data_IF_699632365817
#
_entry.id   IF_699632365817
#
_cell.length_a   1.000
_cell.length_b   1.000
_cell.length_c   1.000
_cell.angle_alpha   90.00
_cell.angle_beta   90.00
_cell.angle_gamma   90.00
#
_symmetry.space_group_name_H-M   'P 1'
#
loop_
_entity.id
_entity.type
_entity.pdbx_description
1 polymer ?
#
# COMPACT_ATOMS: atom_id res chain seq x y z
N UNK A 1 -24.97 66.54 9.51
CA UNK A 1 -24.42 65.25 8.92
C UNK A 1 -22.75 65.67 9.32
N UNK A 2 -22.23 64.95 10.11
CA UNK A 2 -20.76 65.37 10.68
C UNK A 2 -19.52 65.13 9.72
N UNK A 3 -19.20 65.88 8.97
CA UNK A 3 -18.02 65.91 8.50
C UNK A 3 -16.87 65.25 8.66
N UNK A 4 -16.64 65.06 9.95
CA UNK A 4 -15.97 64.25 11.03
C UNK A 4 -15.41 62.43 10.83
N UNK A 5 -16.65 61.63 10.50
CA UNK A 5 -16.06 60.54 10.05
C UNK A 5 -16.27 60.51 8.19
N UNK A 6 -15.98 61.16 7.52
CA UNK A 6 -15.56 60.67 6.31
C UNK A 6 -14.10 60.48 6.33
N UNK A 7 -13.97 59.15 5.70
CA UNK A 7 -12.73 58.88 5.30
C UNK A 7 -12.19 58.19 6.54
N UNK A 8 -12.86 57.78 7.66
CA UNK A 8 -12.47 57.03 8.41
C UNK A 8 -13.14 55.68 8.71
N UNK A 9 -11.62 54.66 8.64
CA UNK A 9 -12.47 53.26 8.30
C UNK A 9 -13.65 52.49 9.72
N UNK A 10 -14.68 52.57 9.02
CA UNK A 10 -15.40 51.62 10.51
C UNK A 10 -14.84 50.78 11.32
N UNK A 11 -15.43 50.80 12.40
CA UNK A 11 -15.41 49.81 13.63
C UNK A 11 -15.55 48.34 12.89
N UNK A 12 -16.96 48.27 12.24
CA UNK A 12 -16.86 46.97 11.71
C UNK A 12 -16.15 46.39 10.88
N UNK A 13 -15.86 47.06 9.85
CA UNK A 13 -14.44 46.65 8.96
C UNK A 13 -13.42 46.18 9.50
N UNK A 14 -13.00 47.13 10.64
CA UNK A 14 -12.14 46.31 11.33
C UNK A 14 -11.83 45.17 11.64
N UNK A 15 -13.11 44.87 12.09
CA UNK A 15 -13.57 43.10 12.97
C UNK A 15 -13.60 42.48 11.90
N UNK A 16 -14.37 42.89 10.45
CA UNK A 16 -14.11 41.36 9.68
C UNK A 16 -12.69 41.62 9.02
N UNK A 17 -12.36 42.11 9.14
CA UNK A 17 -10.47 42.35 8.83
C UNK A 17 -10.05 40.89 9.34
N UNK A 18 -10.12 41.38 11.17
CA UNK A 18 -9.48 40.66 11.74
C UNK A 18 -10.11 39.10 12.24
N UNK A 19 -11.44 38.79 11.21
CA UNK A 19 -11.95 37.67 11.29
C UNK A 19 -11.54 36.30 9.80
N UNK A 20 -11.42 37.16 8.89
CA UNK A 20 -10.78 36.94 7.71
C UNK A 20 -9.22 36.40 8.15
N UNK A 21 -8.37 37.32 8.94
CA UNK A 21 -7.04 37.14 9.03
C UNK A 21 -7.19 36.10 9.82
N UNK A 22 -8.11 35.82 10.73
CA UNK A 22 -8.20 34.57 11.77
C UNK A 22 -8.29 33.26 11.26
N UNK A 23 -9.59 33.17 9.83
CA UNK A 23 -9.97 32.42 9.38
C UNK A 23 -9.02 31.82 8.36
N UNK A 24 -7.96 32.87 7.61
CA UNK A 24 -6.88 32.37 6.84
C UNK A 24 -5.87 31.80 7.34
N UNK A 25 -5.77 32.16 8.49
CA UNK A 25 -4.80 31.26 9.46
C UNK A 25 -4.91 29.73 9.55
N UNK A 26 -6.54 29.76 10.14
CA UNK A 26 -6.89 28.37 10.55
C UNK A 26 -6.61 27.91 8.80
N UNK A 27 -7.28 27.98 7.91
CA UNK A 27 -7.40 27.19 6.44
C UNK A 27 -6.28 26.88 6.43
N UNK A 28 -5.26 28.00 5.96
CA UNK A 28 -3.65 27.72 5.79
C UNK A 28 -3.11 26.32 6.77
N UNK A 29 -3.33 26.48 8.26
CA UNK A 29 -2.70 25.34 9.17
C UNK A 29 -3.27 23.97 8.77
N UNK A 30 -4.30 24.01 8.12
CA UNK A 30 -5.23 22.57 7.71
C UNK A 30 -4.71 22.42 6.16
N UNK A 31 -4.43 23.11 5.39
CA UNK A 31 -3.83 22.89 4.04
C UNK A 31 -2.57 22.33 4.64
N UNK A 32 -1.39 22.80 5.06
CA UNK A 32 -0.12 22.91 5.91
C UNK A 32 -0.42 20.85 6.13
N UNK A 33 -1.76 21.28 7.59
CA UNK A 33 -1.10 19.66 7.88
C UNK A 33 -1.70 18.56 7.23
N UNK A 34 -2.48 18.78 5.95
CA UNK A 34 -3.10 17.37 4.98
C UNK A 34 -1.91 17.52 3.93
N UNK A 35 -1.33 18.71 3.44
CA UNK A 35 -0.29 18.18 2.46
C UNK A 35 1.00 17.55 3.08
N UNK A 36 1.61 18.15 4.74
CA UNK A 36 2.41 17.18 5.23
C UNK A 36 1.59 15.95 5.65
N UNK A 37 0.14 15.19 5.51
CA UNK A 37 0.35 13.93 5.73
C UNK A 37 0.15 13.08 4.49
N UNK A 38 -0.26 13.86 3.24
CA UNK A 38 -0.26 13.46 1.96
C UNK A 38 1.28 13.29 1.24
N UNK A 39 2.22 14.27 2.01
CA UNK A 39 3.86 13.85 1.64
C UNK A 39 4.40 12.73 2.13
N UNK A 40 3.68 12.72 3.43
CA UNK A 40 4.49 10.98 4.47
C UNK A 40 4.02 9.94 3.92
N UNK A 41 2.13 9.89 3.52
CA UNK A 41 2.27 8.83 2.71
C UNK A 41 2.45 8.64 1.38
N UNK A 42 2.86 9.40 0.45
CA UNK A 42 3.66 9.24 -0.64
C UNK A 42 5.25 8.75 -0.77
N UNK A 43 5.87 8.57 0.28
CA UNK A 43 7.22 8.57 1.64
C UNK A 43 7.42 7.32 1.50
N UNK A 44 6.17 6.55 1.59
CA UNK A 44 6.10 5.53 2.27
C UNK A 44 6.00 3.82 1.19
N UNK A 45 5.11 4.35 0.57
CA UNK A 45 4.97 3.75 -0.44
C UNK A 45 5.49 3.62 -1.92
N UNK A 46 6.53 2.81 -2.66
CA UNK A 46 6.07 2.73 -3.75
C UNK A 46 5.67 1.57 -4.32
N UNK A 47 5.54 2.21 -5.66
CA UNK A 47 5.07 1.09 -6.76
C UNK A 47 6.40 -0.03 -7.09
N UNK A 48 5.65 -1.36 -7.61
CA UNK A 48 6.82 -2.08 -7.89
C UNK A 48 7.36 -2.39 -9.37
N UNK A 49 8.36 -1.72 -9.87
CA UNK A 49 8.57 -1.76 -11.45
C UNK A 49 8.53 -3.35 -11.85
N UNK A 50 8.12 -2.81 -13.10
CA UNK A 50 7.42 -4.05 -13.91
C UNK A 50 8.20 -4.89 -14.51
N UNK A 51 9.20 -4.66 -14.52
CA UNK A 51 10.46 -5.61 -15.06
C UNK A 51 10.58 -6.62 -13.56
N UNK A 52 10.91 -5.91 -12.56
CA UNK A 52 11.24 -6.50 -11.60
C UNK A 52 10.05 -7.48 -11.01
N UNK A 53 8.82 -6.87 -11.35
CA UNK A 53 7.75 -7.93 -10.86
C UNK A 53 7.57 -8.95 -11.81
N UNK A 54 7.80 -9.15 -13.65
CA UNK A 54 7.82 -9.95 -13.72
C UNK A 54 8.82 -11.10 -13.86
N UNK A 55 10.33 -10.18 -13.49
CA UNK A 55 11.17 -11.79 -12.57
C UNK A 55 10.66 -12.64 -11.38
N UNK A 56 9.97 -11.55 -10.45
CA UNK A 56 9.06 -12.63 -9.33
C UNK A 56 8.30 -13.34 -9.92
N UNK A 57 7.53 -13.17 -10.65
CA UNK A 57 6.76 -14.27 -11.16
C UNK A 57 6.97 -14.91 -11.88
N UNK A 58 8.76 -15.14 -12.54
CA UNK A 58 8.89 -16.04 -13.60
C UNK A 58 9.59 -17.20 -12.37
N UNK A 59 10.20 -16.30 -11.56
CA UNK A 59 10.86 -17.52 -10.23
C UNK A 59 9.62 -18.10 -9.13
N UNK A 60 8.38 -17.63 -8.93
CA UNK A 60 7.12 -17.93 -8.13
C UNK A 60 6.77 -19.23 -9.17
N UNK A 61 6.68 -19.14 -10.41
CA UNK A 61 6.14 -20.11 -11.81
C UNK A 61 7.25 -21.10 -11.55
N UNK A 62 8.53 -21.04 -11.52
CA UNK A 62 9.60 -21.84 -11.61
C UNK A 62 9.48 -22.81 -10.27
N UNK A 63 9.65 -22.27 -9.01
CA UNK A 63 9.21 -22.25 -7.75
C UNK A 63 8.10 -23.52 -7.85
N UNK A 64 6.83 -23.20 -8.33
CA UNK A 64 5.86 -23.63 -8.39
C UNK A 64 5.62 -25.35 -9.43
N UNK A 65 6.69 -25.21 -10.29
CA UNK A 65 6.74 -26.13 -11.24
C UNK A 65 7.40 -27.41 -10.63
N UNK A 66 8.93 -26.81 -9.74
CA UNK A 66 9.63 -27.82 -8.89
C UNK A 66 8.85 -28.30 -7.96
N UNK A 67 7.83 -27.70 -7.21
CA UNK A 67 7.37 -28.53 -5.95
C UNK A 67 5.75 -29.04 -6.49
N UNK A 68 5.45 -28.84 -7.32
CA UNK A 68 4.33 -30.00 -7.99
C UNK A 68 4.96 -30.88 -8.72
N UNK A 69 6.28 -30.80 -9.12
CA UNK A 69 6.89 -31.79 -9.86
C UNK A 69 6.99 -33.03 -8.67
N UNK A 70 7.85 -32.39 -7.65
CA UNK A 70 7.66 -33.06 -6.72
C UNK A 70 6.48 -33.72 -5.83
N UNK A 71 5.59 -33.17 -5.72
CA UNK A 71 3.93 -33.59 -5.07
C UNK A 71 3.83 -34.92 -6.23
N UNK A 72 3.70 -34.36 -7.68
CA UNK A 72 3.20 -35.47 -8.29
C UNK A 72 4.20 -36.86 -8.16
N UNK A 73 5.32 -36.54 -8.29
CA UNK A 73 6.27 -38.28 -7.65
C UNK A 73 5.70 -38.44 -6.48
N UNK A 74 5.34 -37.85 -5.38
CA UNK A 74 4.69 -38.26 -4.74
C UNK A 74 2.84 -38.81 -4.29
N UNK A 75 2.51 -38.46 -5.97
CA UNK A 75 0.50 -38.50 -5.54
C UNK A 75 0.78 -40.39 -6.44
N UNK A 76 2.09 -40.45 -7.22
CA UNK A 76 2.10 -41.63 -7.74
C UNK A 76 2.15 -43.01 -6.45
N UNK A 77 2.03 -42.89 -5.86
CA UNK A 77 2.48 -43.97 -4.82
C UNK A 77 0.84 -44.48 -4.26
N UNK A 78 0.82 -45.47 -4.48
CA UNK A 78 -0.62 -45.68 -4.60
C UNK A 78 -0.99 -46.35 -2.81
N UNK A 79 -0.30 -46.08 -2.11
CA UNK A 79 -0.46 -46.05 -0.79
C UNK A 79 0.02 -45.50 -0.02
N UNK A 80 -0.30 -44.89 0.54
CA UNK A 80 0.24 -43.74 2.14
C UNK A 80 -0.19 -44.10 3.24
N UNK A 81 0.79 -44.89 3.72
CA UNK A 81 0.34 -45.57 4.88
C UNK A 81 0.57 -45.57 6.05
N UNK A 82 1.81 -44.28 5.84
CA UNK A 82 2.67 -43.08 7.07
C UNK A 82 2.13 -42.11 7.05
N UNK A 83 2.18 -41.73 8.55
CA UNK A 83 1.85 -40.76 8.61
C UNK A 83 2.41 -39.51 7.82
N UNK A 84 3.99 -39.62 8.60
CA UNK A 84 5.04 -38.77 7.41
C UNK A 84 4.79 -38.44 5.87
N UNK A 85 4.05 -39.54 5.67
CA UNK A 85 4.07 -39.15 4.20
C UNK A 85 2.71 -38.85 3.55
N UNK A 86 1.68 -38.43 4.61
CA UNK A 86 0.17 -37.65 4.86
C UNK A 86 0.99 -36.38 4.81
N UNK A 87 1.48 -36.06 6.37
CA UNK A 87 2.02 -34.76 6.30
C UNK A 87 3.14 -34.33 5.61
N UNK A 88 3.42 -34.83 4.79
CA UNK A 88 4.32 -34.27 3.63
C UNK A 88 3.69 -34.02 2.50
N UNK A 89 2.17 -35.22 2.21
CA UNK A 89 1.44 -34.27 1.02
C UNK A 89 0.91 -32.97 1.74
N UNK A 90 0.08 -32.81 2.87
CA UNK A 90 -0.72 -31.55 3.34
C UNK A 90 0.84 -30.58 2.80
N UNK A 91 1.88 -30.56 3.06
CA UNK A 91 2.84 -29.45 3.04
C UNK A 91 2.70 -29.16 1.75
N UNK A 92 3.15 -29.73 1.00
CA UNK A 92 3.01 -29.45 -0.24
C UNK A 92 1.85 -28.55 -0.96
N UNK A 93 0.69 -29.33 -0.70
CA UNK A 93 -0.65 -28.76 -0.81
C UNK A 93 -0.45 -27.42 -0.43
N UNK A 94 -0.30 -26.70 0.89
CA UNK A 94 0.14 -25.87 1.44
C UNK A 94 0.47 -24.85 0.83
N UNK A 95 2.00 -25.27 0.45
CA UNK A 95 2.98 -24.40 -0.47
C UNK A 95 2.50 -24.54 -1.84
N UNK A 96 1.64 -25.13 -2.45
CA UNK A 96 1.20 -25.18 -4.14
C UNK A 96 0.15 -24.32 -3.99
N UNK A 97 -1.11 -24.27 -2.97
CA UNK A 97 -1.62 -23.19 -2.33
C UNK A 97 -0.93 -21.58 -2.20
N UNK A 98 -0.17 -21.93 -1.80
CA UNK A 98 0.38 -20.26 -1.19
C UNK A 98 0.87 -19.76 -2.39
N UNK A 99 1.98 -20.48 -3.24
CA UNK A 99 2.19 -19.79 -4.64
C UNK A 99 1.27 -19.87 -5.40
N UNK A 100 0.34 -20.03 -5.57
CA UNK A 100 -0.90 -20.02 -6.37
C UNK A 100 -1.87 -18.54 -6.08
N UNK A 101 -2.08 -18.12 -4.73
CA UNK A 101 -2.22 -16.74 -4.41
C UNK A 101 -1.31 -16.07 -4.23
N UNK A 102 0.18 -16.37 -4.36
CA UNK A 102 1.18 -15.31 -4.68
C UNK A 102 0.98 -14.82 -5.99
N UNK A 103 0.97 -15.91 -7.53
CA UNK A 103 1.06 -15.83 -8.64
C UNK A 103 -0.23 -14.97 -8.98
N UNK A 104 -1.06 -15.42 -8.63
CA UNK A 104 -2.43 -14.34 -8.66
C UNK A 104 -2.49 -13.00 -8.13
N UNK A 105 -1.52 -12.66 -7.26
CA UNK A 105 -1.92 -11.38 -6.58
C UNK A 105 -0.56 -10.50 -7.56
N UNK A 106 0.24 -11.32 -7.89
CA UNK A 106 1.58 -10.19 -8.47
C UNK A 106 1.22 -10.42 -10.01
N UNK A 107 -0.01 -11.23 -10.71
CA UNK A 107 -0.29 -10.83 -12.04
C UNK A 107 -1.35 -10.06 -11.75
N UNK A 108 -1.88 -9.08 -10.98
CA UNK A 108 -2.95 -8.39 -11.28
C UNK A 108 -2.03 -6.58 -11.08
N UNK A 109 -1.02 -6.72 -11.14
CA UNK A 109 -0.24 -5.54 -12.09
C UNK A 109 -0.03 -4.36 -11.04
N UNK A 110 -0.69 -3.74 -9.95
CA UNK A 110 -0.72 -2.98 -8.97
C UNK A 110 -0.03 -3.53 -7.85
N UNK A 111 0.94 -4.14 -7.72
CA UNK A 111 2.29 -3.93 -6.49
C UNK A 111 2.37 -2.83 -5.54
N UNK A 112 1.89 -2.42 -4.36
CA UNK A 112 2.62 -1.10 -4.10
C UNK A 112 3.41 -2.06 -2.39
N UNK A 113 4.64 -1.41 -2.26
CA UNK A 113 6.05 -2.23 -1.73
C UNK A 113 5.58 -0.76 -0.81
N UNK A 114 5.69 -0.92 0.30
CA UNK A 114 6.07 -0.54 1.69
C UNK A 114 7.51 -0.35 1.84
N UNK A 115 8.51 0.83 1.74
CA UNK A 115 9.91 1.03 2.24
C UNK A 115 9.96 0.64 3.25
N UNK A 116 10.41 -0.40 3.56
CA UNK A 116 11.15 -0.80 5.01
C UNK A 116 12.39 -0.08 5.16
N UNK A 117 12.49 1.23 5.79
CA UNK A 117 14.12 1.77 6.48
C UNK A 117 15.03 0.36 6.75
N UNK A 118 15.76 -0.03 5.92
CA UNK A 118 16.64 -1.16 6.30
C UNK A 118 18.20 0.06 6.14
N UNK A 119 18.70 0.17 7.07
CA UNK A 119 19.64 0.20 7.67
C UNK A 119 20.68 -0.25 7.47
#
# INVERSE_FOLDING_TARGET
FDAESFGSVPAYLRKVQAQIEKEELWIRGRMEESEAKAKSVNTEFDVLPEEERVQLLSGLKQKWQEVNHQYQSMTHIVKIDTISKVRMKERYESMLSQLEKDIDRLSKGNVIIRRDTTD
#
